data_IF_139467150796
#
_entry.id   IF_139467150796
#
_cell.length_a   1.000
_cell.length_b   1.000
_cell.length_c   1.000
_cell.angle_alpha   90.00
_cell.angle_beta   90.00
_cell.angle_gamma   90.00
#
_symmetry.space_group_name_H-M   'P 1'
#
loop_
_entity.id
_entity.type
_entity.pdbx_description
1 polymer ?
#
# COMPACT_ATOMS: atom_id res chain seq x y z
N UNK A 1 -4.86 -9.20 17.06
CA UNK A 1 -5.03 -8.29 15.87
C UNK A 1 -6.40 -8.19 15.33
N UNK A 2 -6.81 -6.99 15.62
CA UNK A 2 -7.87 -6.39 15.21
C UNK A 2 -8.11 -5.98 13.37
N UNK A 3 -8.41 -6.80 12.39
CA UNK A 3 -8.33 -6.73 11.01
C UNK A 3 -8.84 -5.50 10.93
N UNK A 4 -8.81 -4.90 9.35
CA UNK A 4 -9.25 -3.76 9.40
C UNK A 4 -10.71 -4.06 9.10
N UNK A 5 -11.49 -3.04 9.46
CA UNK A 5 -12.99 -3.30 8.73
C UNK A 5 -13.05 -3.05 7.28
N UNK A 6 -13.76 -3.46 6.56
CA UNK A 6 -13.91 -3.28 4.63
C UNK A 6 -14.05 -1.92 4.87
N UNK A 7 -14.64 -1.11 5.42
CA UNK A 7 -14.61 0.09 5.34
C UNK A 7 -13.53 1.24 5.58
N UNK A 8 -12.30 0.44 6.17
CA UNK A 8 -11.01 1.42 6.41
C UNK A 8 -9.89 0.65 5.67
N UNK A 9 -10.33 0.08 4.25
CA UNK A 9 -9.23 -0.47 3.61
C UNK A 9 -9.33 0.66 2.38
N UNK A 10 -7.99 1.01 2.25
CA UNK A 10 -7.99 1.76 0.86
C UNK A 10 -7.82 0.98 -0.23
N UNK A 11 -8.81 1.56 -1.05
CA UNK A 11 -8.48 1.20 -2.62
C UNK A 11 -8.10 2.25 -3.72
N UNK A 12 -7.50 1.74 -4.29
CA UNK A 12 -7.35 2.67 -6.14
C UNK A 12 -7.56 1.76 -7.06
N UNK A 13 -7.92 2.65 -8.46
CA UNK A 13 -7.68 1.60 -9.85
C UNK A 13 -6.71 1.97 -9.76
N UNK A 14 -5.75 1.27 -10.45
CA UNK A 14 -4.53 1.25 -11.04
C UNK A 14 -4.40 1.13 -13.20
N UNK A 15 -4.53 1.85 -13.74
CA UNK A 15 -4.67 1.83 -14.87
C UNK A 15 -3.72 1.88 -15.66
N UNK A 16 -3.14 0.96 -16.82
CA UNK A 16 -1.68 0.84 -17.50
C UNK A 16 -2.46 1.03 -18.70
N UNK A 17 -1.81 1.75 -19.91
CA UNK A 17 -2.15 2.35 -21.31
C UNK A 17 -1.67 1.39 -21.76
N UNK A 18 -2.48 0.59 -22.90
CA UNK A 18 -1.84 -0.27 -24.24
C UNK A 18 -0.49 -0.51 -24.21
N UNK A 19 -0.04 0.84 -24.58
CA UNK A 19 1.41 0.79 -24.89
C UNK A 19 2.41 0.40 -24.11
N UNK A 20 1.99 0.78 -22.79
CA UNK A 20 2.99 1.35 -21.28
C UNK A 20 2.65 -0.49 -20.67
N UNK A 21 4.32 0.20 -20.10
CA UNK A 21 4.75 -1.48 -19.39
C UNK A 21 4.30 -1.56 -17.93
N UNK A 22 4.04 -0.31 -17.16
CA UNK A 22 4.03 -0.02 -16.01
C UNK A 22 3.02 1.01 -15.60
N UNK A 23 2.56 1.65 -14.68
CA UNK A 23 2.06 2.61 -13.95
C UNK A 23 2.52 3.04 -13.14
N UNK A 24 2.22 4.21 -12.80
CA UNK A 24 3.39 5.16 -11.21
C UNK A 24 2.89 5.16 -10.38
N UNK A 25 2.81 4.87 -9.09
CA UNK A 25 2.00 5.67 -7.96
C UNK A 25 3.57 6.69 -7.40
N UNK A 26 3.10 8.36 -7.22
CA UNK A 26 3.22 8.53 -6.14
C UNK A 26 3.50 8.27 -4.69
N UNK A 27 4.20 8.02 -3.97
CA UNK A 27 4.38 7.59 -2.58
C UNK A 27 5.17 8.66 -2.14
N UNK A 28 4.78 9.14 -0.37
CA UNK A 28 5.18 10.51 0.21
C UNK A 28 4.43 9.56 1.67
N UNK A 29 5.57 9.12 2.37
CA UNK A 29 5.48 8.22 3.92
C UNK A 29 5.72 9.27 4.99
N UNK A 30 4.96 9.74 5.97
CA UNK A 30 5.04 10.30 6.95
C UNK A 30 5.08 9.57 8.36
N UNK A 31 5.95 9.36 9.48
CA UNK A 31 5.48 9.70 10.51
C UNK A 31 4.81 10.37 11.25
N UNK A 32 3.69 10.68 12.02
CA UNK A 32 3.30 11.76 12.84
C UNK A 32 3.36 11.22 14.26
N UNK A 33 3.71 12.20 14.83
CA UNK A 33 3.54 11.98 16.64
C UNK A 33 2.17 12.53 17.11
N UNK A 34 1.17 11.74 17.48
CA UNK A 34 0.07 12.44 18.27
C UNK A 34 0.32 12.92 19.65
N UNK A 35 -0.08 13.60 20.12
CA UNK A 35 -0.10 14.75 21.46
C UNK A 35 -1.18 13.54 21.90
N UNK A 36 -0.44 12.96 23.58
CA UNK A 36 -0.76 11.93 24.27
C UNK A 36 -2.41 12.49 25.25
N UNK A 37 -2.46 13.67 25.09
CA UNK A 37 -3.75 14.18 26.07
C UNK A 37 -4.72 14.47 25.23
N UNK A 38 -4.91 14.82 23.63
CA UNK A 38 -5.48 15.72 23.20
C UNK A 38 -5.99 15.24 22.05
N UNK A 39 -5.08 13.98 21.60
CA UNK A 39 -5.28 13.36 20.42
C UNK A 39 -5.01 14.17 18.98
N UNK A 40 -4.51 15.57 19.00
CA UNK A 40 -3.48 16.24 17.97
C UNK A 40 -2.72 15.72 17.53
N UNK A 41 -2.44 16.26 16.16
CA UNK A 41 -0.98 16.00 15.78
C UNK A 41 0.22 16.32 16.12
N UNK A 42 0.83 16.35 16.78
CA UNK A 42 2.04 17.43 17.25
C UNK A 42 3.59 17.73 16.02
N UNK A 43 4.07 16.65 15.82
CA UNK A 43 4.78 16.69 14.91
C UNK A 43 4.76 15.95 13.60
N UNK A 44 5.19 16.23 12.61
CA UNK A 44 5.40 15.14 11.55
C UNK A 44 6.55 15.22 10.99
N UNK A 45 7.07 13.75 10.54
CA UNK A 45 8.38 13.65 9.79
C UNK A 45 8.09 12.96 8.68
N UNK A 46 9.09 13.32 7.90
CA UNK A 46 8.72 12.29 6.20
C UNK A 46 9.75 11.26 6.30
N UNK A 47 9.19 10.02 6.25
CA UNK A 47 10.23 8.91 6.32
C UNK A 47 10.30 8.48 5.11
N UNK A 48 9.70 8.96 3.89
CA UNK A 48 10.22 8.76 2.45
C UNK A 48 9.08 9.09 1.69
N UNK A 49 9.54 9.82 0.33
CA UNK A 49 9.23 10.67 -0.92
C UNK A 49 9.61 9.50 -2.30
N UNK A 50 8.99 9.31 -2.83
CA UNK A 50 9.57 8.70 -3.78
C UNK A 50 8.67 7.53 -4.89
N UNK A 51 8.98 6.84 -5.90
CA UNK A 51 7.61 6.62 -6.66
C UNK A 51 7.88 5.21 -6.82
N UNK A 52 6.38 4.14 -6.64
CA UNK A 52 5.86 2.63 -7.12
C UNK A 52 6.06 2.89 -8.34
N UNK A 53 6.58 1.45 -9.21
CA UNK A 53 6.17 1.31 -10.08
C UNK A 53 5.19 0.15 -10.35
N UNK A 54 4.56 -0.29 -10.98
CA UNK A 54 3.32 -1.03 -11.14
C UNK A 54 2.98 -1.79 -12.09
N UNK A 55 3.74 -2.55 -12.33
CA UNK A 55 3.86 -3.04 -14.06
C UNK A 55 2.86 -4.07 -14.17
N UNK A 56 2.30 -4.35 -15.54
CA UNK A 56 1.30 -5.11 -15.98
C UNK A 56 1.15 -6.12 -15.80
N UNK A 57 2.54 -7.25 -15.89
CA UNK A 57 2.46 -8.35 -15.77
C UNK A 57 2.96 -8.75 -14.59
N UNK A 58 2.91 -7.61 -13.50
CA UNK A 58 2.67 -7.97 -12.27
C UNK A 58 1.50 -8.14 -11.80
N UNK A 59 0.64 -7.20 -12.26
CA UNK A 59 -1.05 -6.81 -10.95
C UNK A 59 -1.51 -8.22 -12.19
N UNK A 60 -1.73 -8.30 -13.55
CA UNK A 60 -2.07 -9.98 -13.70
C UNK A 60 -1.76 -11.05 -13.25
N UNK A 61 -0.77 -11.07 -12.42
CA UNK A 61 0.20 -12.51 -11.53
C UNK A 61 -0.67 -12.19 -10.32
N UNK A 62 -1.01 -10.65 -9.72
CA UNK A 62 -0.94 -10.71 -8.44
C UNK A 62 -2.80 -10.46 -7.88
N UNK A 63 -3.35 -10.72 -9.26
CA UNK A 63 -5.06 -10.52 -9.45
C UNK A 63 -5.58 -12.00 -8.90
N UNK A 64 -6.08 -11.70 -7.42
CA UNK A 64 -6.70 -12.69 -6.83
C UNK A 64 -8.07 -13.53 -7.33
N UNK A 65 -8.32 -12.53 -7.83
CA UNK A 65 -9.83 -13.08 -8.89
C UNK A 65 -9.83 -13.66 -10.14
N UNK A 66 -8.73 -14.23 -10.15
CA UNK A 66 -9.01 -15.19 -11.77
C UNK A 66 -10.40 -16.13 -10.92
N UNK A 67 -11.72 -15.24 -11.62
CA UNK A 67 -12.93 -15.99 -11.35
C UNK A 67 -13.05 -16.65 -12.74
N UNK A 68 -12.82 -18.01 -12.94
CA UNK A 68 -13.52 -18.12 -14.01
C UNK A 68 -14.84 -18.32 -14.21
N UNK A 69 -15.56 -18.07 -15.86
CA UNK A 69 -16.90 -17.04 -15.54
C UNK A 69 -18.27 -18.10 -15.02
N UNK A 70 -18.12 -19.20 -14.27
CA UNK A 70 -19.11 -20.36 -14.09
C UNK A 70 -18.85 -20.69 -11.94
N UNK A 71 -18.53 -18.85 -11.51
CA UNK A 71 -18.86 -18.90 -10.34
C UNK A 71 -17.88 -20.02 -9.03
N UNK A 72 -17.08 -20.84 -9.26
CA UNK A 72 -16.66 -21.63 -8.68
C UNK A 72 -15.40 -21.06 -8.27
N UNK A 73 -15.30 -20.78 -6.90
CA UNK A 73 -14.08 -19.76 -6.20
C UNK A 73 -12.27 -20.87 -6.31
N UNK A 74 -12.01 -20.72 -6.84
CA UNK A 74 -10.73 -21.68 -7.05
C UNK A 74 -9.76 -21.21 -5.53
N UNK A 75 -9.15 -21.61 -4.98
CA UNK A 75 -8.33 -21.62 -4.31
C UNK A 75 -6.77 -21.78 -4.79
N UNK A 76 -6.06 -21.00 -5.45
CA UNK A 76 -5.05 -21.10 -5.99
C UNK A 76 -4.09 -21.78 -5.04
N UNK A 77 -3.62 -22.93 -5.04
CA UNK A 77 -1.92 -23.42 -4.16
C UNK A 77 -1.20 -22.87 -5.21
N UNK A 78 -0.68 -21.99 -4.85
CA UNK A 78 0.55 -21.58 -5.71
C UNK A 78 1.61 -22.93 -5.19
N UNK A 79 1.64 -23.83 -6.32
CA UNK A 79 2.78 -24.81 -6.49
C UNK A 79 4.18 -24.04 -6.96
N UNK A 80 5.33 -23.68 -5.82
CA UNK A 80 6.49 -23.16 -5.85
C UNK A 80 7.37 -24.00 -6.18
N UNK A 81 7.50 -23.45 -7.99
CA UNK A 81 8.30 -24.54 -8.77
C UNK A 81 9.15 -24.73 -8.23
N UNK A 82 9.00 -26.14 -7.87
CA UNK A 82 10.82 -27.05 -7.91
C UNK A 82 11.54 -26.43 -8.43
N UNK A 83 12.97 -25.86 -8.01
CA UNK A 83 14.13 -25.65 -8.61
C UNK A 83 14.49 -26.40 -9.36
N UNK A 84 15.54 -26.53 -10.78
CA UNK A 84 15.80 -27.17 -11.33
C UNK A 84 16.75 -27.56 -10.81
N UNK A 85 17.48 -29.00 -10.32
CA UNK A 85 18.60 -29.21 -9.69
C UNK A 85 19.82 -28.94 -10.93
N UNK A 86 20.62 -28.31 -10.69
CA UNK A 86 22.26 -28.39 -10.90
C UNK A 86 22.67 -27.52 -9.95
N UNK A 87 24.01 -28.54 -9.04
CA UNK A 87 24.72 -27.22 -8.60
C UNK A 87 24.80 -27.74 -6.82
N UNK A 88 25.72 -28.90 -6.22
CA UNK A 88 25.78 -28.88 -4.64
C UNK A 88 26.05 -27.73 -4.22
N UNK A 89 25.53 -27.14 -3.13
CA UNK A 89 25.45 -26.08 -1.84
C UNK A 89 24.63 -26.14 -1.31
N UNK A 90 25.37 -26.66 0.36
CA UNK A 90 24.90 -27.02 1.11
C UNK A 90 23.47 -26.06 1.80
N UNK A 91 22.20 -26.29 1.73
CA UNK A 91 21.05 -25.35 2.11
C UNK A 91 21.07 -25.35 3.65
N UNK A 92 21.51 -24.50 4.08
CA UNK A 92 21.09 -23.65 5.12
C UNK A 92 19.61 -23.60 5.65
N UNK A 93 18.70 -24.67 6.08
CA UNK A 93 17.54 -23.71 6.26
C UNK A 93 17.30 -23.06 7.46
N UNK A 94 17.61 -21.70 5.93
CA UNK A 94 16.77 -20.30 7.26
C UNK A 94 15.26 -20.76 6.64
N UNK A 95 14.78 -20.66 8.38
CA UNK A 95 14.91 -19.98 9.66
C UNK A 95 14.25 -20.59 10.61
N UNK A 96 14.94 -20.73 12.04
CA UNK A 96 14.51 -21.66 13.20
C UNK A 96 12.88 -20.80 13.66
N UNK A 97 12.79 -19.68 13.22
CA UNK A 97 12.00 -18.54 13.37
C UNK A 97 10.80 -18.21 13.18
N UNK A 98 10.20 -18.75 12.03
CA UNK A 98 9.06 -18.35 11.07
C UNK A 98 8.77 -17.04 10.75
N UNK A 99 10.16 -15.81 11.13
CA UNK A 99 9.89 -14.97 10.48
C UNK A 99 10.20 -15.23 8.54
N UNK A 100 9.30 -14.50 7.35
CA UNK A 100 9.00 -14.78 6.24
C UNK A 100 9.94 -13.07 5.98
N UNK A 101 10.87 -13.35 5.38
CA UNK A 101 11.77 -12.08 4.95
C UNK A 101 10.58 -11.49 4.03
N UNK A 102 10.35 -10.37 4.32
CA UNK A 102 8.91 -9.10 3.41
C UNK A 102 9.82 -9.14 2.11
N UNK A 103 11.04 -9.26 1.80
CA UNK A 103 11.22 -8.56 0.69
C UNK A 103 11.38 -9.51 -0.28
N UNK A 104 11.01 -10.95 -0.04
CA UNK A 104 10.65 -12.01 -0.46
C UNK A 104 8.98 -12.39 -0.71
N UNK A 105 7.90 -11.47 -0.50
CA UNK A 105 6.98 -11.51 -0.85
C UNK A 105 6.29 -10.26 -2.23
N UNK A 106 6.23 -11.25 -3.17
CA UNK A 106 5.81 -10.62 -4.38
C UNK A 106 4.92 -9.19 -4.11
N UNK A 107 3.60 -9.30 -3.19
CA UNK A 107 2.70 -8.77 -2.92
C UNK A 107 3.27 -7.16 -2.47
N UNK A 108 4.65 -7.17 -2.52
CA UNK A 108 5.29 -6.30 -1.66
C UNK A 108 6.20 -5.35 -2.45
N UNK A 109 5.70 -4.25 -2.87
CA UNK A 109 6.34 -3.12 -4.00
C UNK A 109 6.94 -1.78 -3.10
N UNK A 110 8.30 -2.07 -3.46
CA UNK A 110 8.90 -1.20 -2.46
C UNK A 110 9.31 0.27 -3.24
N UNK A 111 8.99 0.80 -2.42
CA UNK A 111 9.24 2.56 -3.09
C UNK A 111 10.87 2.84 -3.80
N UNK A 112 10.74 2.97 -4.90
CA UNK A 112 11.95 2.72 -5.54
C UNK A 112 12.99 4.09 -5.63
N UNK A 113 13.92 3.53 -4.25
CA UNK A 113 14.87 4.61 -3.53
C UNK A 113 16.07 3.54 -3.19
N UNK A 114 17.07 3.65 -3.50
CA UNK A 114 18.33 2.72 -3.34
C UNK A 114 18.53 1.60 -2.49
N UNK A 115 17.58 1.68 -1.02
CA UNK A 115 17.88 0.70 -0.13
C UNK A 115 16.55 -0.03 0.65
N UNK A 116 15.55 0.14 -0.17
CA UNK A 116 14.30 -1.07 0.01
C UNK A 116 13.96 -1.10 1.38
N UNK A 117 13.64 0.49 1.87
CA UNK A 117 13.57 1.12 3.28
C UNK A 117 11.94 0.98 3.58
N UNK A 118 11.05 1.24 2.87
CA UNK A 118 9.91 1.34 2.89
C UNK A 118 8.81 1.07 1.68
N UNK A 119 8.05 -0.13 1.59
CA UNK A 119 7.33 -0.66 0.82
C UNK A 119 5.91 -0.76 1.50
N UNK A 120 4.78 -1.27 0.45
CA UNK A 120 3.62 -1.49 0.23
C UNK A 120 3.40 -2.66 0.17
N UNK A 121 1.86 -3.38 0.77
CA UNK A 121 1.68 -4.66 0.64
C UNK A 121 0.41 -4.05 -0.23
N UNK A 122 0.09 -4.98 -1.21
CA UNK A 122 -1.15 -4.56 -2.33
C UNK A 122 -1.45 -6.30 -1.88
N UNK A 123 -2.90 -5.74 -2.23
CA UNK A 123 -4.18 -7.04 -2.66
C UNK A 123 -4.48 -6.50 -4.65
N UNK A 124 -4.36 -7.50 -4.94
CA UNK A 124 -4.88 -6.96 -6.26
C UNK A 124 -6.25 -7.83 -6.78
N UNK A 125 -7.17 -6.75 -7.36
CA UNK A 125 -8.66 -7.32 -7.48
C UNK A 125 -8.69 -6.70 -9.18
N UNK A 126 -9.46 -8.07 -9.70
CA UNK A 126 -10.07 -7.31 -10.85
C UNK A 126 -11.06 -6.33 -11.00
N UNK A 127 -10.65 -5.21 -11.59
CA UNK A 127 -11.87 -4.02 -12.03
C UNK A 127 -13.14 -5.08 -13.14
N UNK A 128 -14.24 -5.08 -11.97
CA UNK A 128 -15.73 -5.11 -12.88
C UNK A 128 -16.27 -4.31 -13.37
N UNK A 129 -16.07 -4.49 -15.02
CA UNK A 129 -16.46 -3.36 -16.17
C UNK A 129 -17.80 -3.79 -16.63
N UNK A 130 -18.78 -3.27 -15.42
CA UNK A 130 -20.34 -3.81 -16.24
C UNK A 130 -20.49 -2.41 -16.99
N UNK A 131 -20.11 -2.90 -18.44
CA UNK A 131 -19.92 -2.22 -19.71
C UNK A 131 -21.46 -2.77 -20.27
N UNK A 132 -22.39 -2.23 -20.16
CA UNK A 132 -23.38 -2.92 -21.07
C UNK A 132 -22.99 -3.42 -22.43
N UNK A 133 -22.46 -2.79 -22.94
CA UNK A 133 -21.85 -3.23 -24.24
C UNK A 133 -20.33 -4.30 -24.10
N UNK A 134 -19.94 -5.49 -24.38
CA UNK A 134 -18.79 -6.13 -24.05
C UNK A 134 -18.11 -5.63 -25.77
N UNK A 135 -17.01 -5.11 -25.60
CA UNK A 135 -16.10 -4.42 -26.71
C UNK A 135 -14.84 -5.93 -27.23
N UNK A 136 -14.94 -6.47 -28.34
CA UNK A 136 -13.91 -7.30 -28.40
C UNK A 136 -12.69 -7.09 -29.21
N UNK A 137 -11.88 -6.97 -29.25
CA UNK A 137 -10.71 -6.83 -29.13
C UNK A 137 -9.57 -7.81 -29.97
N UNK A 138 -9.15 -7.45 -31.31
CA UNK A 138 -8.53 -8.60 -31.79
C UNK A 138 -7.19 -9.01 -30.70
N UNK A 139 -6.33 -10.19 -31.36
CA UNK A 139 -5.70 -10.81 -30.02
C UNK A 139 -4.19 -9.76 -30.44
N UNK A 140 -4.61 -9.56 -31.70
CA UNK A 140 -3.14 -8.79 -31.61
C UNK A 140 -2.88 -7.09 -31.33
N UNK A 141 -4.31 -6.69 -31.06
CA UNK A 141 -4.25 -5.36 -30.36
C UNK A 141 -4.14 -5.34 -29.02
N UNK A 142 -3.01 -4.77 -28.19
CA UNK A 142 -2.76 -4.58 -26.80
C UNK A 142 -3.92 -3.14 -26.51
N UNK A 143 -4.32 -3.90 -25.37
CA UNK A 143 -5.49 -2.78 -25.16
C UNK A 143 -5.15 -2.30 -23.40
N UNK A 144 -5.35 -1.50 -23.35
CA UNK A 144 -5.18 -0.80 -21.50
C UNK A 144 -5.37 -1.77 -20.39
N UNK A 145 -4.87 -2.36 -19.20
CA UNK A 145 -5.81 -3.02 -18.52
C UNK A 145 -5.87 -2.45 -16.79
N UNK A 146 -7.12 -2.31 -16.27
CA UNK A 146 -6.93 -1.72 -15.31
C UNK A 146 -7.75 -2.70 -14.31
N UNK A 147 -6.94 -2.54 -12.95
CA UNK A 147 -7.25 -3.36 -11.73
C UNK A 147 -7.66 -2.68 -10.22
N UNK A 148 -8.49 -3.16 -9.40
CA UNK A 148 -8.26 -2.35 -8.45
C UNK A 148 -7.58 -2.78 -7.43
N UNK A 149 -6.62 -2.00 -6.82
CA UNK A 149 -5.55 -2.76 -5.64
C UNK A 149 -5.91 -2.08 -4.55
N UNK A 150 -5.80 -2.66 -3.47
CA UNK A 150 -5.85 -2.73 -1.94
C UNK A 150 -4.74 -2.36 -1.41
N UNK A 151 -4.48 -1.31 -0.56
CA UNK A 151 -3.64 -0.95 0.65
C UNK A 151 -3.45 -1.76 1.28
N UNK A 152 -2.86 -2.85 2.13
CA UNK A 152 -3.11 -3.63 3.06
C UNK A 152 -1.89 -3.31 4.61
N UNK A 153 -0.73 -2.77 4.16
CA UNK A 153 0.13 -2.51 4.78
C UNK A 153 1.22 -1.88 4.64
N UNK A 154 1.91 -0.72 5.65
CA UNK A 154 2.59 -0.08 5.18
C UNK A 154 4.22 -0.55 5.77
N UNK A 155 5.18 -1.05 5.40
CA UNK A 155 6.49 -1.64 5.53
C UNK A 155 7.61 -0.42 5.75
N UNK A 156 8.34 -0.24 7.08
CA UNK A 156 9.36 0.73 7.28
C UNK A 156 10.50 -0.21 7.85
N UNK A 157 11.55 0.05 7.04
CA UNK A 157 12.56 -0.45 8.01
C UNK A 157 13.14 -0.18 9.25
N UNK A 158 12.95 -0.83 10.50
CA UNK A 158 13.17 -0.42 11.80
C UNK A 158 14.67 0.48 12.14
N UNK A 159 15.70 0.15 11.19
CA UNK A 159 16.83 0.84 10.99
C UNK A 159 16.19 2.32 10.12
N UNK A 160 16.13 2.47 9.42
CA UNK A 160 15.52 3.75 8.84
C UNK A 160 14.57 4.45 9.61
N UNK A 161 13.72 3.37 10.21
CA UNK A 161 13.20 4.94 10.91
C UNK A 161 13.48 5.17 12.01
N UNK A 162 14.33 4.60 13.21
CA UNK A 162 15.05 4.85 13.88
C UNK A 162 15.84 6.43 13.51
N UNK A 163 16.64 6.18 12.45
CA UNK A 163 17.34 7.09 11.83
C UNK A 163 16.16 8.27 11.41
N UNK A 164 15.12 8.15 10.76
CA UNK A 164 14.93 9.11 10.88
C UNK A 164 13.84 10.01 12.09
N UNK A 165 13.72 9.15 13.42
CA UNK A 165 13.46 9.74 14.38
C UNK A 165 14.21 10.59 15.32
N UNK A 166 15.52 10.37 15.28
CA UNK A 166 16.59 10.85 15.29
C UNK A 166 17.04 12.26 14.60
N UNK A 167 16.43 12.42 13.24
CA UNK A 167 16.81 13.27 12.45
C UNK A 167 15.44 13.97 12.79
N UNK A 168 14.24 13.80 13.42
CA UNK A 168 13.27 14.48 14.03
C UNK A 168 13.42 15.35 15.43
N UNK A 169 13.72 14.52 15.99
CA UNK A 169 14.48 14.65 17.76
C UNK A 169 15.24 16.09 17.55
N UNK A 170 16.80 15.68 16.27
CA UNK A 170 17.31 17.35 15.93
C UNK A 170 16.29 18.37 15.21
N UNK A 171 15.88 18.29 14.28
CA UNK A 171 14.90 19.24 13.97
C UNK A 171 14.31 19.97 14.65
N UNK A 172 13.45 19.44 15.56
CA UNK A 172 12.54 19.85 16.81
C UNK A 172 13.48 20.80 18.01
N UNK A 173 14.48 19.90 18.04
CA UNK A 173 15.45 20.95 18.95
C UNK A 173 15.74 22.25 18.57
N UNK A 174 16.52 22.21 16.99
CA UNK A 174 16.56 23.14 15.98
C UNK A 174 15.11 24.37 15.79
N UNK A 175 13.96 23.77 15.54
CA UNK A 175 12.78 24.57 15.19
C UNK A 175 12.10 25.28 15.90
N UNK A 176 12.60 25.65 17.48
CA UNK A 176 12.11 26.16 18.86
C UNK A 176 10.86 27.51 18.04
N UNK A 177 10.42 28.19 17.13
CA UNK A 177 9.61 29.11 16.84
C UNK A 177 9.02 29.48 16.04
N UNK A 178 8.68 28.25 15.03
CA UNK A 178 7.76 28.38 13.56
C UNK A 178 6.83 26.48 13.80
N UNK A 179 6.05 26.85 14.26
CA UNK A 179 4.29 25.49 14.51
C UNK A 179 3.64 26.00 12.81
N UNK A 180 3.32 25.13 12.75
CA UNK A 180 2.54 24.43 11.07
C UNK A 180 1.27 24.22 11.67
N UNK A 181 -0.30 24.99 11.85
CA UNK A 181 -1.08 24.49 12.51
C UNK A 181 -2.28 23.73 11.42
N UNK A 182 -2.21 22.06 11.24
CA UNK A 182 -3.32 22.15 10.28
C UNK A 182 -4.37 21.73 11.11
N UNK A 183 -5.78 22.42 10.92
CA UNK A 183 -7.07 22.35 11.73
C UNK A 183 -7.69 22.77 10.44
N UNK A 184 -8.89 22.01 10.76
CA UNK A 184 -10.36 21.79 9.90
C UNK A 184 -11.49 22.08 10.81
N UNK A 185 -11.44 23.56 11.05
CA UNK A 185 -12.92 24.74 11.78
C UNK A 185 -14.11 23.63 11.32
N UNK A 186 -14.26 22.76 11.50
CA UNK A 186 -16.42 22.43 11.03
C UNK A 186 -16.87 21.94 12.87
N UNK A 187 -16.75 23.61 12.99
CA UNK A 187 -17.91 23.49 14.75
C UNK A 187 -18.94 22.94 14.04
N UNK A 188 -19.76 22.37 14.61
CA UNK A 188 -21.12 21.57 14.81
C UNK A 188 -21.55 22.12 16.11
N UNK A 189 -22.17 23.05 16.51
CA UNK A 189 -22.86 23.80 17.75
C UNK A 189 -24.29 22.83 17.33
N UNK A 190 -24.02 21.55 18.19
CA UNK A 190 -25.35 21.25 18.59
C UNK A 190 -26.29 21.97 19.33
N UNK A 191 -27.68 22.00 18.47
CA UNK A 191 -28.85 22.70 18.68
C UNK A 191 -29.96 21.83 19.63
N UNK A 192 -30.56 22.18 20.39
CA UNK A 192 -31.85 20.97 20.96
C UNK A 192 -32.86 21.27 20.08
N UNK A 193 -34.06 19.66 19.81
CA UNK A 193 -34.67 19.88 19.40
C UNK A 193 -35.44 21.19 19.57
N UNK A 194 -35.66 22.32 20.16
CA UNK A 194 -36.29 23.19 20.00
C UNK A 194 -35.51 24.47 19.68
N UNK A 195 -34.16 24.08 19.60
CA UNK A 195 -33.54 25.30 18.35
C UNK A 195 -32.58 26.13 19.16
N UNK A 196 -31.89 25.63 20.62
CA UNK A 196 -31.00 26.54 21.38
C UNK A 196 -29.82 26.38 21.06
N UNK A 197 -29.04 26.79 21.31
CA UNK A 197 -27.37 26.14 21.55
C UNK A 197 -26.88 25.76 23.07
N UNK A 198 -26.51 24.70 22.89
CA UNK A 198 -26.15 23.72 24.33
C UNK A 198 -24.87 24.27 24.55
N UNK A 199 -25.28 24.92 25.87
CA UNK A 199 -23.83 25.91 26.74
C UNK A 199 -22.81 24.89 27.28
#
# INVERSE_FOLDING_TARGET
>A
MAGLSAEEIVTESVTVDAHDLFSQLTTQAYLGKRESTRGFLFSIQEVSEGTIRVWRDWLARQCESKKWTDGDTVTVHHDTPASPMIGKGKGRSDSVTGYEDPTKDPRILWVNTRDDNVGIRFRVLERTWKRDRPLLYSSDVEVAVSYQVEFEEVLVRTTHLLLKLEEAEQQMANHSGKAIVFGSYAGLQEFDTSGHPRR
#
